data_IF_221995283516
#
_entry.id   IF_221995283516
#
_cell.length_a   1.000
_cell.length_b   1.000
_cell.length_c   1.000
_cell.angle_alpha   90.00
_cell.angle_beta   90.00
_cell.angle_gamma   90.00
#
_symmetry.space_group_name_H-M   'P 1'
#
loop_
_entity.id
_entity.type
_entity.pdbx_description
1 polymer ?
#
# COMPACT_ATOMS: atom_id res chain seq x y z
N UNK A 1 -7.39 0.76 0.38
CA UNK A 1 -8.59 0.24 0.83
C UNK A 1 -8.73 -1.08 0.52
N UNK A 2 -9.37 -2.10 1.31
CA UNK A 2 -9.33 -3.55 1.17
C UNK A 2 -10.69 -3.43 1.88
N UNK A 3 -12.00 -3.81 0.98
CA UNK A 3 -13.34 -4.33 1.55
C UNK A 3 -13.96 -5.59 1.07
N UNK A 4 -14.35 -6.25 2.05
CA UNK A 4 -15.29 -7.58 2.16
C UNK A 4 -16.72 -7.16 1.93
N UNK A 5 -16.92 -8.88 1.05
CA UNK A 5 -18.31 -8.31 0.37
C UNK A 5 -19.39 -8.37 2.24
N UNK A 6 -18.52 -8.57 3.21
CA UNK A 6 -19.62 -8.69 5.08
C UNK A 6 -19.10 -7.42 5.49
N UNK A 7 -18.92 -5.66 4.73
CA UNK A 7 -18.97 -5.14 5.45
C UNK A 7 -17.75 -5.01 6.19
N UNK A 8 -16.19 -5.30 6.39
CA UNK A 8 -15.59 -5.34 6.59
C UNK A 8 -14.31 -4.41 6.03
N UNK A 9 -13.74 -3.16 6.70
CA UNK A 9 -12.65 -2.74 5.68
C UNK A 9 -11.31 -2.98 6.02
N UNK A 10 -9.72 -2.70 5.78
CA UNK A 10 -8.72 -2.51 5.60
C UNK A 10 -8.48 -1.52 5.30
N UNK A 11 -7.62 -0.85 5.60
CA UNK A 11 -6.57 0.43 4.88
C UNK A 11 -5.13 -0.04 4.88
N UNK A 12 -4.69 0.72 3.91
CA UNK A 12 -3.37 0.32 3.50
C UNK A 12 -2.93 1.70 3.39
N UNK A 13 -1.99 2.81 4.26
CA UNK A 13 -2.27 4.13 3.86
C UNK A 13 -3.01 4.78 3.81
N UNK A 14 -3.15 6.14 3.70
CA UNK A 14 -4.40 7.43 3.47
C UNK A 14 -3.63 8.88 3.62
N UNK A 15 -2.83 8.78 3.03
CA UNK A 15 -2.48 10.79 2.97
C UNK A 15 -2.74 10.92 2.06
N UNK A 16 -2.29 12.36 2.48
CA UNK A 16 -2.09 13.62 1.06
C UNK A 16 -0.84 14.88 1.62
N UNK A 17 -0.20 14.84 0.82
CA UNK A 17 -0.14 16.47 0.79
C UNK A 17 -0.94 17.49 0.23
N UNK A 18 -1.00 17.19 -0.56
CA UNK A 18 -1.68 18.00 -2.06
C UNK A 18 -3.12 18.49 -1.74
N UNK A 19 -3.77 17.68 -0.77
CA UNK A 19 -5.49 17.70 -0.28
C UNK A 19 -5.49 17.79 1.27
N UNK A 20 -6.26 19.48 1.71
CA UNK A 20 -6.56 19.21 2.79
C UNK A 20 -7.48 18.41 3.12
N UNK A 21 -7.26 17.91 4.73
CA UNK A 21 -8.34 17.11 5.44
C UNK A 21 -8.85 16.10 4.04
N UNK A 22 -7.59 15.34 3.92
CA UNK A 22 -7.96 14.01 3.08
C UNK A 22 -9.10 12.84 3.48
N UNK A 23 -9.00 12.46 5.18
CA UNK A 23 -9.58 11.97 6.09
C UNK A 23 -10.99 11.85 6.17
N UNK A 24 -11.31 13.70 6.05
CA UNK A 24 -12.48 14.40 6.09
C UNK A 24 -13.08 14.05 5.33
N UNK A 25 -12.57 14.07 3.57
CA UNK A 25 -13.36 15.02 2.84
C UNK A 25 -12.93 13.26 1.75
N UNK A 26 -12.35 12.75 1.81
CA UNK A 26 -11.91 11.34 1.03
C UNK A 26 -12.53 9.40 1.47
N UNK A 27 -11.83 9.82 2.62
CA UNK A 27 -11.48 8.59 3.31
C UNK A 27 -12.63 7.96 4.07
N UNK A 28 -13.54 8.90 4.78
CA UNK A 28 -14.68 8.67 5.68
C UNK A 28 -15.78 8.98 4.52
N UNK A 29 -15.88 9.80 3.80
CA UNK A 29 -16.89 9.83 3.03
C UNK A 29 -17.26 8.76 2.19
N UNK A 30 -16.14 7.96 1.40
CA UNK A 30 -16.06 6.85 0.84
C UNK A 30 -16.30 5.54 1.57
N UNK A 31 -15.75 5.46 2.93
CA UNK A 31 -16.44 4.08 4.04
C UNK A 31 -17.31 4.67 4.07
N UNK A 32 -18.51 5.92 4.42
CA UNK A 32 -19.45 5.76 4.65
C UNK A 32 -20.46 5.65 3.51
N UNK A 33 -20.01 5.70 2.22
CA UNK A 33 -20.91 5.25 1.34
C UNK A 33 -20.99 3.64 0.59
N UNK A 34 -20.13 2.98 1.66
CA UNK A 34 -19.95 1.74 1.89
C UNK A 34 -20.51 1.40 3.32
N UNK A 35 -20.94 1.64 3.67
CA UNK A 35 -22.02 1.55 5.17
C UNK A 35 -21.17 0.79 5.95
N UNK A 36 -19.54 1.93 5.89
CA UNK A 36 -18.42 1.15 6.83
C UNK A 36 -18.33 2.02 8.04
N UNK A 37 -18.47 1.68 9.01
CA UNK A 37 -18.34 2.21 10.30
C UNK A 37 -16.79 2.24 11.25
N UNK A 38 -16.14 1.17 11.13
CA UNK A 38 -15.03 0.63 11.37
C UNK A 38 -14.36 0.44 10.49
N UNK A 39 -12.77 0.74 10.39
CA UNK A 39 -11.11 0.02 9.65
C UNK A 39 -10.91 -1.11 10.64
N UNK A 40 -11.05 -1.93 10.26
CA UNK A 40 -10.71 -3.38 11.49
C UNK A 40 -8.97 -3.32 11.84
N UNK A 41 -8.05 -3.01 10.38
CA UNK A 41 -6.69 -2.91 10.50
C UNK A 41 -6.20 -2.00 9.89
N UNK A 42 -5.33 -1.19 9.62
CA UNK A 42 -5.00 0.20 9.02
C UNK A 42 -3.58 -0.02 9.02
N UNK A 43 -3.07 -0.49 7.87
CA UNK A 43 -1.73 -0.78 7.84
C UNK A 43 -0.70 0.42 7.49
N UNK A 44 0.26 0.96 8.04
CA UNK A 44 0.79 2.22 7.44
C UNK A 44 2.46 1.89 7.01
N UNK A 45 2.47 2.28 6.04
CA UNK A 45 4.14 1.82 5.33
C UNK A 45 5.35 2.36 5.80
N UNK A 46 4.98 4.03 6.41
CA UNK A 46 6.13 4.91 7.04
C UNK A 46 4.96 5.98 7.27
N UNK A 47 5.47 6.65 8.18
CA UNK A 47 5.21 8.26 8.31
C UNK A 47 5.03 9.27 8.09
N UNK A 48 5.29 9.23 6.55
CA UNK A 48 5.36 10.89 5.68
C UNK A 48 3.55 11.41 5.47
N UNK A 49 3.28 12.60 5.44
CA UNK A 49 1.94 12.84 5.67
C UNK A 49 1.17 12.49 4.45
N UNK A 50 1.67 12.14 3.32
CA UNK A 50 1.23 11.92 2.08
C UNK A 50 0.24 10.11 2.10
N UNK A 51 1.23 9.74 3.87
CA UNK A 51 0.81 8.17 3.82
C UNK A 51 -0.16 8.50 5.32
N UNK A 52 0.38 9.35 6.03
CA UNK A 52 -0.67 9.34 7.77
C UNK A 52 -1.93 10.26 7.87
N UNK A 53 -1.65 11.55 6.68
CA UNK A 53 -2.84 12.47 7.01
C UNK A 53 -4.13 12.02 7.37
N UNK A 54 -4.61 11.07 6.69
CA UNK A 54 -5.84 10.84 6.36
C UNK A 54 -6.40 9.89 7.87
N UNK A 55 -4.95 9.19 8.18
CA UNK A 55 -5.71 8.42 9.38
C UNK A 55 -5.50 9.15 10.62
N UNK A 56 -4.50 10.28 10.87
CA UNK A 56 -4.54 10.94 11.85
C UNK A 56 -5.93 12.12 12.19
N UNK A 57 -6.53 12.38 10.89
CA UNK A 57 -7.55 13.11 11.41
C UNK A 57 -8.89 12.04 11.39
N UNK A 58 -9.05 11.20 11.00
CA UNK A 58 -9.82 9.84 11.73
C UNK A 58 -10.09 9.63 12.62
N UNK A 59 -8.50 9.41 13.63
CA UNK A 59 -8.13 9.20 14.81
C UNK A 59 -8.69 10.53 15.65
N UNK A 60 -8.30 11.61 15.35
CA UNK A 60 -9.18 12.53 15.96
C UNK A 60 -10.25 13.22 16.30
N UNK A 61 -10.97 12.46 14.88
CA UNK A 61 -12.67 12.58 15.02
C UNK A 61 -13.50 11.15 15.73
N UNK A 62 -12.32 10.58 16.70
CA UNK A 62 -12.87 9.01 17.34
C UNK A 62 -13.37 7.92 16.10
N UNK A 63 -12.97 8.03 15.20
CA UNK A 63 -13.62 7.25 13.89
C UNK A 63 -12.80 5.71 14.32
N UNK A 64 -14.02 4.74 14.42
CA UNK A 64 -13.22 3.54 15.59
C UNK A 64 -12.33 2.71 14.47
N UNK A 65 -11.02 2.38 14.51
CA UNK A 65 -9.81 1.98 13.70
C UNK A 65 -9.84 0.89 15.34
N UNK A 66 -9.71 -0.61 14.42
CA UNK A 66 -9.32 -2.11 15.40
C UNK A 66 -7.92 -1.86 15.40
N UNK A 67 -7.45 -1.72 14.66
CA UNK A 67 -5.44 -1.73 15.00
C UNK A 67 -4.64 -1.41 14.25
N UNK A 68 -3.83 -0.13 14.50
CA UNK A 68 -2.49 0.34 13.54
C UNK A 68 -1.47 -0.39 13.08
N UNK A 69 -1.23 -0.88 12.29
CA UNK A 69 0.36 -1.76 12.11
C UNK A 69 1.21 -1.38 11.45
N UNK A 70 2.10 -0.81 12.12
CA UNK A 70 3.60 -0.39 11.83
C UNK A 70 4.48 -1.51 11.49
N UNK A 71 5.51 -0.84 10.70
CA UNK A 71 6.78 -2.02 10.49
C UNK A 71 7.66 -1.58 12.03
N UNK A 72 8.46 -2.89 12.29
CA UNK A 72 9.45 -2.87 13.44
C UNK A 72 10.52 -2.24 13.19
N UNK A 73 10.65 -1.31 12.05
CA UNK A 73 11.95 -1.17 11.46
C UNK A 73 11.46 0.68 11.36
N UNK A 74 10.24 1.13 11.68
CA UNK A 74 9.87 2.24 11.56
C UNK A 74 10.89 3.46 12.12
N UNK A 75 11.52 4.12 11.92
CA UNK A 75 12.56 4.72 12.61
C UNK A 75 11.64 5.56 14.03
N UNK A 76 12.43 5.56 15.06
CA UNK A 76 11.89 6.10 16.08
C UNK A 76 12.52 7.63 16.50
N UNK A 77 11.63 8.53 15.90
CA UNK A 77 11.88 9.65 15.80
C UNK A 77 10.66 10.58 16.51
N UNK A 78 10.94 11.85 16.50
CA UNK A 78 9.64 12.60 17.09
C UNK A 78 8.29 12.14 16.45
N UNK A 79 8.23 12.23 15.07
CA UNK A 79 7.14 11.74 14.67
C UNK A 79 6.06 10.40 14.62
N UNK A 80 7.01 9.28 15.06
CA UNK A 80 6.78 8.09 15.88
C UNK A 80 6.30 8.36 17.07
N UNK A 81 6.88 9.04 18.03
CA UNK A 81 6.40 9.23 19.17
C UNK A 81 4.93 10.09 19.21
N UNK A 82 4.75 11.54 18.57
CA UNK A 82 3.53 12.36 18.17
C UNK A 82 2.69 11.27 17.34
N UNK A 83 2.78 10.09 16.81
CA UNK A 83 1.85 8.98 16.33
C UNK A 83 1.24 8.47 17.48
N UNK A 84 1.94 7.76 18.09
CA UNK A 84 1.82 7.00 18.89
C UNK A 84 0.76 7.66 20.33
N UNK A 85 1.55 9.43 20.67
CA UNK A 85 0.53 9.89 21.34
C UNK A 85 -0.71 9.93 21.32
N UNK A 86 -0.79 10.51 20.14
CA UNK A 86 -2.60 10.16 18.92
C UNK A 86 -2.96 9.47 19.39
N UNK A 87 -2.53 8.23 18.95
CA UNK A 87 -3.31 6.66 18.92
C UNK A 87 -3.36 6.15 19.91
N UNK A 88 -2.51 6.71 21.26
CA UNK A 88 -2.75 6.39 22.89
C UNK A 88 -4.16 7.02 23.19
N UNK A 89 -4.05 8.34 22.98
CA UNK A 89 -4.78 9.62 23.53
C UNK A 89 -6.95 9.11 23.18
N UNK A 90 -6.90 8.49 22.02
CA UNK A 90 -8.23 8.35 21.23
C UNK A 90 -8.08 6.33 21.60
N UNK A 91 -7.31 5.73 22.36
CA UNK A 91 -7.71 4.20 22.18
C UNK A 91 -7.24 3.55 21.15
N UNK A 92 -6.60 3.95 20.49
CA UNK A 92 -6.72 3.00 18.92
C UNK A 92 -5.13 2.11 19.23
N UNK A 93 -5.11 1.17 19.25
CA UNK A 93 -4.05 0.47 19.39
C UNK A 93 -3.04 0.08 18.43
N UNK A 94 -2.12 -0.46 18.68
CA UNK A 94 -0.97 -0.10 17.48
C UNK A 94 -0.03 -1.43 17.56
N UNK A 95 0.67 -2.18 16.59
CA UNK A 95 1.26 -3.35 16.57
C UNK A 95 1.97 -3.14 16.24
N UNK A 96 3.25 -3.99 15.39
CA UNK A 96 4.45 -3.61 14.75
C UNK A 96 4.46 -5.54 13.52
N UNK A 97 4.89 -5.29 12.96
CA UNK A 97 5.23 -6.23 11.87
C UNK A 97 6.75 -6.29 11.39
N UNK A 98 7.23 -7.53 11.03
CA UNK A 98 8.57 -7.69 10.69
C UNK A 98 8.14 -8.72 9.66
N UNK A 99 9.52 -8.60 8.53
CA UNK A 99 9.95 -9.69 7.59
C UNK A 99 9.48 -10.75 7.73
N UNK A 100 8.23 -11.66 7.24
CA UNK A 100 8.12 -13.16 7.42
C UNK A 100 6.99 -13.17 8.25
N UNK A 101 6.66 -12.34 8.77
CA UNK A 101 5.17 -11.95 10.11
C UNK A 101 3.93 -12.16 8.87
N UNK A 102 2.91 -12.84 9.33
CA UNK A 102 2.21 -13.03 8.27
C UNK A 102 0.87 -13.07 9.02
N UNK A 103 -0.91 -12.32 8.48
CA UNK A 103 -1.72 -11.94 8.97
C UNK A 103 -2.42 -12.94 7.94
N UNK A 104 -3.70 -13.42 8.95
CA UNK A 104 -4.55 -14.15 8.14
C UNK A 104 -6.08 -14.00 8.53
N UNK A 105 -6.83 -13.82 7.43
CA UNK A 105 -8.34 -13.70 7.73
C UNK A 105 -9.03 -14.52 6.87
N UNK A 106 -10.45 -14.79 6.79
CA UNK A 106 -11.20 -15.49 6.22
C UNK A 106 -10.94 -14.88 4.82
N UNK A 107 -10.68 -13.60 4.13
CA UNK A 107 -10.70 -13.17 3.17
C UNK A 107 -9.43 -12.82 2.59
N UNK A 108 -8.73 -13.09 3.01
CA UNK A 108 -7.24 -12.35 2.57
C UNK A 108 -6.00 -13.53 3.31
N UNK A 109 -4.80 -13.35 3.42
CA UNK A 109 -3.66 -13.75 3.35
C UNK A 109 -2.66 -12.30 3.19
N UNK A 110 -1.83 -12.00 4.53
CA UNK A 110 -1.06 -11.04 4.30
C UNK A 110 0.35 -11.26 4.55
N UNK A 111 1.26 -11.10 3.85
CA UNK A 111 2.61 -11.63 4.68
C UNK A 111 3.86 -10.02 4.06
N UNK A 112 4.23 -10.05 5.25
CA UNK A 112 5.16 -8.99 5.21
C UNK A 112 6.73 -9.65 4.75
N UNK A 113 7.03 -8.69 3.95
CA UNK A 113 7.90 -9.13 2.90
C UNK A 113 9.55 -7.98 3.33
N UNK A 114 9.08 -6.77 3.80
CA UNK A 114 10.38 -6.15 3.82
C UNK A 114 9.75 -5.03 4.93
N UNK A 115 10.60 -3.98 5.90
CA UNK A 115 11.81 -4.96 6.19
C UNK A 115 12.18 -6.18 6.60
N UNK A 116 13.02 -6.45 6.89
CA UNK A 116 13.60 -7.73 7.63
C UNK A 116 14.60 -7.64 8.58
N UNK A 117 14.94 -8.72 9.54
CA UNK A 117 16.07 -8.44 10.25
C UNK A 117 17.74 -8.60 10.02
N UNK A 118 17.44 -8.60 8.92
CA UNK A 118 18.71 -8.71 7.61
C UNK A 118 19.01 -7.10 7.09
N UNK A 119 18.14 -6.57 7.01
CA UNK A 119 17.85 -5.04 6.26
C UNK A 119 18.34 -4.07 6.73
N UNK A 120 19.42 -3.81 6.30
CA UNK A 120 20.01 -2.44 6.98
C UNK A 120 19.73 -0.89 6.44
N UNK A 121 19.06 -0.31 6.05
CA UNK A 121 18.51 1.01 5.99
C UNK A 121 18.33 1.91 6.91
N UNK A 122 18.35 3.31 6.26
CA UNK A 122 18.11 4.23 7.22
C UNK A 122 17.03 5.05 6.08
N UNK A 123 16.17 5.88 7.48
CA UNK A 123 15.79 6.50 6.40
C UNK A 123 13.84 5.94 6.35
N UNK A 124 13.14 6.81 6.56
CA UNK A 124 11.32 6.13 6.26
C UNK A 124 11.32 5.80 5.07
N UNK A 125 11.43 6.53 3.91
CA UNK A 125 10.93 6.23 2.74
C UNK A 125 11.67 4.10 2.26
N UNK A 126 12.84 4.22 2.74
CA UNK A 126 14.08 3.12 3.04
C UNK A 126 13.43 1.38 3.53
N UNK A 127 12.65 2.40 4.80
CA UNK A 127 12.05 1.15 5.61
C UNK A 127 10.47 0.93 5.44
N UNK A 128 10.07 1.50 4.46
CA UNK A 128 8.54 1.29 4.25
C UNK A 128 8.08 -0.11 4.26
N UNK A 129 7.16 0.13 4.73
CA UNK A 129 6.38 -1.89 5.15
C UNK A 129 5.61 -2.31 3.42
N UNK A 130 6.44 -3.34 2.74
CA UNK A 130 6.05 -4.26 1.62
C UNK A 130 5.73 -5.38 2.47
N UNK A 131 4.12 -5.21 1.61
CA UNK A 131 3.39 -6.48 1.75
C UNK A 131 2.99 -7.18 0.19
N UNK A 132 2.94 -8.14 1.19
CA UNK A 132 1.96 -9.24 -0.53
C UNK A 132 0.89 -9.75 0.43
N UNK A 133 -0.54 -9.06 -0.59
CA UNK A 133 -1.93 -9.53 -0.13
C UNK A 133 -2.39 -10.63 -1.15
N UNK A 134 -2.87 -11.24 -0.51
CA UNK A 134 -3.44 -12.55 -1.49
C UNK A 134 -4.45 -12.82 -1.03
N UNK A 135 -5.67 -11.72 -2.06
CA UNK A 135 -7.20 -12.24 -2.15
C UNK A 135 -7.80 -13.32 -2.51
N UNK A 136 -8.97 -14.13 -1.56
CA UNK A 136 -9.50 -15.51 -2.03
C UNK A 136 -8.10 -16.66 -1.71
N UNK A 137 -7.30 -16.51 -0.93
CA UNK A 137 -6.66 -17.89 -0.67
C UNK A 137 -7.27 -19.14 -0.97
N UNK A 138 -6.45 -19.70 -1.72
CA UNK A 138 -7.11 -21.06 -1.94
C UNK A 138 -8.21 -21.24 -3.39
N UNK A 139 -8.43 -19.97 -4.24
CA UNK A 139 -9.28 -19.90 -5.07
C UNK A 139 -8.33 -20.15 -6.72
N UNK A 140 -8.78 -20.97 -7.26
CA UNK A 140 -8.36 -21.77 -8.45
C UNK A 140 -7.49 -20.00 -9.13
N UNK A 141 -7.99 -18.76 -8.82
CA UNK A 141 -7.77 -18.04 -9.61
C UNK A 141 -7.29 -16.68 -8.67
N UNK A 142 -5.89 -16.94 -7.90
CA UNK A 142 -6.04 -15.71 -6.17
C UNK A 142 -5.05 -14.80 -7.07
N UNK A 143 -5.79 -13.67 -6.67
CA UNK A 143 -4.97 -12.23 -6.63
C UNK A 143 -4.51 -11.92 -5.98
N UNK A 144 -2.82 -11.57 -6.10
CA UNK A 144 -2.08 -10.72 -4.66
C UNK A 144 -1.77 -9.29 -5.34
N UNK A 145 -1.65 -8.77 -4.63
CA UNK A 145 -1.35 -7.26 -4.65
C UNK A 145 0.03 -6.91 -3.87
N UNK A 146 1.05 -6.40 -4.29
CA UNK A 146 2.27 -6.22 -3.87
C UNK A 146 2.32 -4.72 -3.71
N UNK A 147 1.79 -4.11 -2.12
CA UNK A 147 2.07 -2.71 -1.56
C UNK A 147 3.71 -2.65 -1.82
N UNK A 148 4.08 -2.02 -1.64
CA UNK A 148 6.13 -1.37 -2.00
C UNK A 148 6.05 0.20 -0.75
N UNK A 149 4.80 1.20 -0.68
CA UNK A 149 4.95 2.03 0.47
C UNK A 149 6.02 3.04 -0.66
N UNK A 150 7.30 3.37 0.07
CA UNK A 150 7.97 4.94 -0.74
C UNK A 150 9.30 3.71 -0.90
N UNK A 151 9.35 2.46 -0.92
CA UNK A 151 11.09 2.10 -1.05
C UNK A 151 11.65 2.73 -2.43
N UNK A 152 12.80 2.67 -2.61
CA UNK A 152 13.90 3.01 -3.96
C UNK A 152 14.35 1.75 -4.24
N UNK A 153 14.82 1.87 -5.70
CA UNK A 153 16.02 0.59 -6.16
C UNK A 153 16.77 -0.48 -5.39
N UNK A 154 17.36 0.65 -4.71
CA UNK A 154 18.02 -0.10 -3.77
C UNK A 154 17.20 -0.89 -2.89
N UNK A 155 16.23 -0.71 -2.32
CA UNK A 155 15.06 -2.02 -1.59
C UNK A 155 14.81 -2.64 -2.31
N UNK A 156 13.99 -2.61 -3.95
CA UNK A 156 13.61 -3.23 -4.80
C UNK A 156 14.80 -4.30 -4.79
N UNK A 157 15.92 -4.17 -5.17
CA UNK A 157 17.04 -4.82 -5.87
C UNK A 157 17.63 -5.82 -4.11
N UNK A 158 17.51 -5.49 -3.31
CA UNK A 158 17.43 -6.52 -1.92
C UNK A 158 16.31 -7.10 -1.78
N UNK A 159 15.34 -6.72 -2.19
CA UNK A 159 14.00 -7.96 -2.49
C UNK A 159 14.23 -8.61 -3.29
N UNK A 160 14.25 -8.30 -4.39
CA UNK A 160 14.74 -9.67 -4.93
C UNK A 160 15.65 -10.67 -5.09
N UNK A 161 16.84 -10.13 -4.33
CA UNK A 161 17.88 -11.10 -4.02
C UNK A 161 17.67 -11.88 -2.86
N UNK A 162 16.86 -11.22 -2.21
CA UNK A 162 16.84 -12.44 -1.00
C UNK A 162 15.30 -13.04 -0.60
N UNK A 163 14.02 -12.32 -1.43
CA UNK A 163 13.06 -12.89 -1.65
C UNK A 163 11.78 -12.58 -2.72
N UNK A 164 13.05 -12.89 -3.71
CA UNK A 164 12.14 -13.46 -5.14
C UNK A 164 11.39 -14.41 -5.58
N UNK A 165 11.46 -15.67 -4.72
CA UNK A 165 10.28 -16.58 -4.45
C UNK A 165 9.09 -16.64 -4.19
N UNK A 166 9.27 -15.64 -3.11
CA UNK A 166 7.99 -15.00 -2.22
C UNK A 166 6.85 -14.38 -3.66
N UNK A 167 7.75 -13.32 -4.11
CA UNK A 167 6.71 -12.52 -5.24
C UNK A 167 6.46 -13.33 -6.58
N UNK A 168 7.50 -14.49 -6.87
CA UNK A 168 6.75 -14.90 -8.70
C UNK A 168 5.12 -15.73 -8.36
N UNK A 169 4.36 -15.89 -9.43
CA UNK A 169 2.99 -16.19 -9.76
C UNK A 169 3.34 -17.84 -9.39
N UNK A 170 2.70 -18.28 -9.02
CA UNK A 170 2.72 -19.80 -8.38
C UNK A 170 2.03 -20.49 -9.53
N UNK A 171 1.03 -20.10 -10.21
CA UNK A 171 0.20 -20.03 -11.28
C UNK A 171 0.25 -19.34 -12.39
N UNK A 172 0.31 -19.73 -13.73
CA UNK A 172 -0.35 -18.72 -14.69
C UNK A 172 -1.86 -18.07 -14.79
N UNK A 173 -2.63 -18.67 -13.82
CA UNK A 173 -3.62 -18.17 -13.58
C UNK A 173 -4.09 -17.29 -12.30
N UNK A 174 -2.75 -17.25 -12.02
CA UNK A 174 -2.51 -15.57 -10.65
C UNK A 174 -2.49 -14.62 -10.97
N UNK A 175 -3.14 -13.48 -10.58
CA UNK A 175 -2.80 -12.31 -11.36
C UNK A 175 -2.06 -11.64 -9.86
N UNK A 176 -0.90 -11.06 -10.62
CA UNK A 176 -0.31 -9.95 -9.38
C UNK A 176 -0.61 -8.71 -10.18
N UNK A 177 -1.10 -7.96 -8.70
CA UNK A 177 -1.45 -6.64 -9.07
C UNK A 177 -0.05 -5.84 -8.09
N UNK A 178 0.91 -5.02 -8.81
CA UNK A 178 1.63 -4.04 -8.32
C UNK A 178 1.69 -2.71 -7.59
N UNK A 179 1.30 -2.00 -6.56
CA UNK A 179 1.33 -0.89 -6.32
C UNK A 179 2.73 -0.19 -6.39
N UNK A 180 3.03 0.52 -7.65
CA UNK A 180 3.86 1.05 -7.83
C UNK A 180 4.61 1.88 -6.52
N UNK A 181 5.83 1.99 -5.88
CA UNK A 181 6.37 2.72 -5.49
C UNK A 181 6.76 3.95 -5.38
N UNK A 182 6.66 4.66 -4.56
CA UNK A 182 6.99 6.13 -4.02
C UNK A 182 5.99 6.83 -5.21
N UNK A 183 5.35 6.49 -5.21
CA UNK A 183 4.16 7.15 -6.24
C UNK A 183 4.22 7.17 -8.09
N UNK A 184 5.50 6.37 -8.38
CA UNK A 184 5.56 6.13 -9.31
C UNK A 184 7.04 7.35 -9.86
N UNK A 185 7.59 7.41 -8.42
CA UNK A 185 9.07 7.77 -8.76
C UNK A 185 10.07 7.34 -9.56
N UNK A 186 10.60 8.38 -10.23
CA UNK A 186 11.69 8.12 -11.34
C UNK A 186 13.01 6.93 -10.63
N UNK A 187 13.56 7.15 -8.88
CA UNK A 187 14.15 6.54 -8.18
C UNK A 187 13.54 5.15 -7.46
N UNK A 188 12.48 4.97 -8.13
CA UNK A 188 12.02 3.53 -7.82
C UNK A 188 11.14 3.16 -9.18
N UNK A 189 11.03 1.61 -8.98
CA UNK A 189 10.23 0.77 -10.14
C UNK A 189 11.26 0.52 -11.17
N UNK A 190 12.36 0.03 -10.46
CA UNK A 190 13.65 0.08 -11.85
C UNK A 190 13.31 -0.99 -12.97
N UNK A 191 13.95 -1.16 -13.65
CA UNK A 191 13.79 -2.32 -15.37
C UNK A 191 13.69 -3.93 -14.52
N UNK A 192 14.88 -3.90 -13.33
CA UNK A 192 15.01 -4.92 -12.95
C UNK A 192 13.80 -6.20 -12.20
N UNK A 193 13.36 -4.79 -11.36
CA UNK A 193 12.29 -4.90 -10.51
C UNK A 193 10.74 -5.76 -11.49
N UNK A 194 10.28 -4.08 -12.41
CA UNK A 194 9.37 -4.81 -13.11
C UNK A 194 9.42 -5.77 -14.03
N UNK A 195 10.83 -5.80 -14.62
CA UNK A 195 11.16 -7.54 -15.39
C UNK A 195 11.06 -8.73 -14.54
N UNK A 196 11.02 -8.73 -13.05
CA UNK A 196 11.51 -10.11 -12.87
C UNK A 196 9.71 -10.03 -11.94
N UNK A 197 8.92 -9.57 -11.60
CA UNK A 197 7.93 -9.79 -10.90
C UNK A 197 6.92 -9.64 -12.23
N UNK A 198 6.76 -8.87 -13.16
CA UNK A 198 5.97 -8.76 -14.41
C UNK A 198 4.43 -8.97 -13.95
N UNK A 199 4.02 -7.45 -13.27
CA UNK A 199 2.81 -7.59 -12.35
C UNK A 199 2.01 -7.57 -13.94
N UNK A 200 0.81 -8.52 -13.90
CA UNK A 200 -0.85 -7.93 -14.71
C UNK A 200 -1.18 -6.70 -14.78
N UNK A 201 -0.91 -5.68 -13.53
CA UNK A 201 -1.15 -4.42 -13.47
C UNK A 201 -0.49 -3.54 -12.85
N UNK A 202 -0.16 -2.28 -12.99
CA UNK A 202 0.43 -1.70 -11.95
C UNK A 202 -0.47 -0.64 -11.65
N UNK A 203 -0.72 -0.33 -10.28
CA UNK A 203 -1.19 1.02 -9.83
C UNK A 203 -0.52 1.91 -9.25
N UNK A 204 -0.77 3.23 -10.14
CA UNK A 204 -0.12 4.58 -9.68
C UNK A 204 -0.92 5.43 -8.89
N UNK A 205 -0.20 5.35 -7.54
CA UNK A 205 -1.71 6.76 -6.70
C UNK A 205 -0.36 8.08 -6.72
N UNK A 206 -1.24 8.66 -7.39
CA UNK A 206 -0.20 10.45 -7.44
C UNK A 206 -1.81 11.65 -7.61
N UNK A 207 -1.16 12.76 -7.27
CA UNK A 207 -2.18 13.68 -7.13
C UNK A 207 -2.13 14.56 -8.31
N UNK A 208 -3.29 15.07 -8.62
CA UNK A 208 -2.41 16.20 -10.30
C UNK A 208 -2.21 17.17 -9.74
N UNK A 209 -1.05 17.62 -10.25
CA UNK A 209 -0.61 18.87 -9.95
C UNK A 209 0.46 18.77 -9.15
N UNK A 210 0.41 17.58 -8.77
CA UNK A 210 1.87 16.72 -7.17
C UNK A 210 2.98 17.73 -7.75
N UNK A 211 3.52 18.35 -6.61
CA UNK A 211 4.80 19.21 -6.72
C UNK A 211 6.00 18.34 -6.92
N UNK A 212 6.15 16.89 -7.12
CA UNK A 212 7.02 15.88 -7.34
C UNK A 212 7.07 15.61 -8.45
N UNK A 213 5.91 15.48 -9.13
CA UNK A 213 6.23 15.09 -10.43
C UNK A 213 5.83 13.76 -11.26
N UNK A 214 5.45 13.48 -9.90
CA UNK A 214 4.97 11.94 -10.27
C UNK A 214 3.75 11.58 -10.96
N UNK A 215 3.73 10.95 -11.91
CA UNK A 215 4.35 9.54 -11.83
C UNK A 215 6.06 10.29 -12.56
N UNK A 216 7.22 9.71 -12.22
CA UNK A 216 8.53 10.02 -13.01
C UNK A 216 7.99 9.61 -14.80
N UNK A 217 9.06 10.69 -15.66
CA UNK A 217 8.95 10.40 -16.96
C UNK A 217 9.27 8.81 -17.50
N UNK A 218 11.06 8.38 -16.16
CA UNK A 218 11.74 7.14 -16.49
C UNK A 218 10.59 5.96 -15.96
N UNK A 219 9.98 6.37 -14.84
CA UNK A 219 9.26 4.95 -14.84
C UNK A 219 7.93 4.61 -15.73
N UNK A 220 7.43 5.96 -16.26
CA UNK A 220 6.57 5.49 -16.98
C UNK A 220 6.89 4.97 -18.68
N UNK A 221 8.19 5.48 -18.37
CA UNK A 221 8.98 4.94 -20.03
C UNK A 221 9.01 3.23 -19.76
N UNK A 222 9.38 2.89 -18.68
CA UNK A 222 9.99 1.32 -18.50
C UNK A 222 9.06 0.47 -18.45
N UNK A 223 7.51 1.18 -17.48
CA UNK A 223 6.34 0.12 -17.86
C UNK A 223 6.12 0.06 -19.25
N UNK A 224 6.26 1.18 -20.24
CA UNK A 224 5.96 1.36 -21.81
C UNK A 224 6.95 0.38 -22.35
N UNK A 225 8.33 0.08 -22.46
CA UNK A 225 8.89 -0.40 -22.70
C UNK A 225 9.45 -2.08 -22.33
N UNK A 226 8.41 -2.42 -21.14
CA UNK A 226 8.33 -3.78 -20.76
C UNK A 226 6.97 -4.14 -21.40
N UNK A 227 6.05 -2.99 -21.89
CA UNK A 227 4.67 -3.50 -22.55
C UNK A 227 3.87 -3.78 -20.50
N UNK A 228 4.28 -3.37 -19.77
CA UNK A 228 3.27 -3.53 -18.54
C UNK A 228 2.33 -2.58 -18.54
N UNK A 229 1.34 -3.42 -18.28
CA UNK A 229 -0.25 -2.58 -17.82
C UNK A 229 0.14 -1.57 -16.56
N UNK A 230 -0.75 -0.19 -16.88
CA UNK A 230 -0.58 0.61 -15.56
C UNK A 230 -2.03 1.28 -15.81
N UNK A 231 -2.24 1.78 -14.75
CA UNK A 231 -3.38 2.78 -14.34
C UNK A 231 -3.23 4.07 -13.07
N UNK A 232 -3.11 4.79 -13.60
CA UNK A 232 -3.05 6.79 -12.91
C UNK A 232 -3.97 7.04 -12.26
N UNK A 233 -4.08 7.11 -11.02
CA UNK A 233 -5.31 8.32 -10.28
C UNK A 233 -5.20 9.36 -10.67
N UNK A 234 -4.23 9.88 -11.35
CA UNK A 234 -4.56 11.37 -12.39
C UNK A 234 -4.86 10.90 -13.31
N UNK A 235 -5.60 10.24 -13.93
CA UNK A 235 -6.23 10.23 -15.21
C UNK A 235 -7.32 9.54 -14.80
N UNK A 236 -7.42 8.40 -13.79
CA UNK A 236 -8.97 7.73 -13.96
C UNK A 236 -9.76 7.93 -12.78
N UNK A 237 -8.73 8.85 -11.55
CA UNK A 237 -9.72 8.94 -10.29
C UNK A 237 -9.82 7.73 -9.67
N UNK A 238 -10.39 7.23 -9.01
CA UNK A 238 -10.40 6.01 -8.11
C UNK A 238 -10.72 4.63 -8.90
N UNK A 239 -9.62 4.00 -8.32
CA UNK A 239 -9.19 2.67 -8.86
C UNK A 239 -10.00 1.99 -7.69
N UNK A 240 -11.01 0.51 -9.08
CA UNK A 240 -11.30 -0.26 -7.93
C UNK A 240 -11.57 -1.75 -8.53
N UNK A 241 -11.05 -2.43 -7.82
CA UNK A 241 -10.60 -3.82 -8.58
C UNK A 241 -11.93 -5.22 -7.89
N UNK A 242 -12.36 -5.51 -8.42
CA UNK A 242 -13.69 -6.58 -7.76
C UNK A 242 -12.79 -8.06 -7.85
N UNK A 243 -12.82 -8.95 -6.94
CA UNK A 243 -12.05 -9.96 -6.52
C UNK A 243 -12.80 -11.24 -7.36
N UNK A 244 -13.25 -10.88 -8.46
CA UNK A 244 -14.07 -12.19 -9.41
C UNK A 244 -13.59 -11.97 -10.64
N UNK A 245 -12.81 -11.25 -10.47
CA UNK A 245 -11.33 -11.18 -12.34
C UNK A 245 -11.04 -9.92 -12.14
N UNK A 246 -10.18 -9.34 -13.07
CA UNK A 246 -9.73 -8.46 -13.17
C UNK A 246 -10.92 -7.50 -13.98
N UNK A 247 -12.06 -7.11 -13.69
CA UNK A 247 -12.24 -5.90 -14.22
C UNK A 247 -12.44 -4.30 -13.48
N UNK A 248 -10.98 -3.45 -13.97
CA UNK A 248 -10.97 -2.43 -13.25
C UNK A 248 -12.35 -1.66 -13.33
N UNK A 249 -12.59 -1.46 -12.56
CA UNK A 249 -14.16 -0.38 -12.83
C UNK A 249 -13.44 1.06 -12.79
N UNK A 250 -13.93 1.99 -13.50
CA UNK A 250 -13.17 3.24 -13.81
C UNK A 250 -14.56 3.78 -13.12
N UNK A 251 -14.60 4.35 -12.84
CA UNK A 251 -15.58 5.56 -12.46
C UNK A 251 -15.64 7.34 -12.84
N UNK A 252 -15.64 7.66 -13.77
CA UNK A 252 -15.19 8.85 -13.69
C UNK A 252 -15.88 9.86 -12.86
#
# INVERSE_FOLDING_TARGET
MITTAYGKAFMIDGGSTTESSVGKNIILPSLKYRSMNRVESWFITHLDEDHVSGIKELIEKDFSIGNVWLSEHIEKDEKLEQFLALCQTHDVEVSYLDGGDSLSCKYFTMETIFPDKRSDFSGENENSLVTLITVNPGSETPVKLLTTGDIGEEQEKYILSHHRNKLKKSSPKETLILKSAHHGSNNSNCEEWLSALKPDLTLISAGKGNRYGHPGRDTMKRLKELKLDSMCTIDTGQIQIKGNGITPFIRH
#
